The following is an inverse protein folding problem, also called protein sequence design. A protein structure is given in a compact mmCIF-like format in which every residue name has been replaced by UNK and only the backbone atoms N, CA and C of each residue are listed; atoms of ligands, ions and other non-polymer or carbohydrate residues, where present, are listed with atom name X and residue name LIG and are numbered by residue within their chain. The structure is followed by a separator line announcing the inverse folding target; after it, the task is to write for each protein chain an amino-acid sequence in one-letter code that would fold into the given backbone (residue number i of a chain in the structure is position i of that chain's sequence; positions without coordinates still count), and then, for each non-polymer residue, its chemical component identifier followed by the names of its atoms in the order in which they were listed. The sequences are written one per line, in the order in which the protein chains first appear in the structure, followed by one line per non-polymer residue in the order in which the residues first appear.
data_IF_023106785548
#
_entry.id   IF_023106785548
#
_cell.length_a   1.000
_cell.length_b   1.000
_cell.length_c   1.000
_cell.angle_alpha   90.00
_cell.angle_beta   90.00
_cell.angle_gamma   90.00
#
_symmetry.space_group_name_H-M   'P 1'
#
loop_
_entity.id
_entity.type
_entity.pdbx_description
1 polymer ?
#
# COMPACT_ATOMS: atom_id res chain seq x y z
N UNK A 1 0.83 0.38 3.73
CA UNK A 1 0.03 -0.26 3.76
C UNK A 1 -0.46 -0.33 5.39
N UNK A 2 -1.61 -1.01 5.09
CA UNK A 2 -2.65 -1.07 6.11
C UNK A 2 -3.21 -2.25 6.96
N UNK A 3 -2.51 -2.28 7.72
CA UNK A 3 -3.04 -3.49 8.94
C UNK A 3 -3.74 -2.85 9.77
N UNK A 4 -3.64 -1.68 10.48
CA UNK A 4 -4.62 -1.36 11.17
C UNK A 4 -4.55 0.30 11.13
N UNK A 5 -6.07 0.97 11.29
CA UNK A 5 -5.94 2.59 11.87
C UNK A 5 -5.03 3.26 12.80
N UNK A 6 -4.75 3.92 12.64
CA UNK A 6 -4.20 5.06 13.80
C UNK A 6 -4.63 6.56 13.58
N UNK A 7 -5.31 6.79 13.03
CA UNK A 7 -6.23 8.28 13.19
C UNK A 7 -5.44 8.85 12.00
N UNK A 8 -4.08 8.65 11.22
CA UNK A 8 -3.79 9.57 10.28
C UNK A 8 -3.88 9.17 8.91
N UNK A 9 -5.38 8.08 8.58
CA UNK A 9 -5.69 7.45 7.30
C UNK A 9 -5.90 8.91 6.46
N UNK A 10 -6.83 9.72 6.96
CA UNK A 10 -7.40 10.88 6.37
C UNK A 10 -6.75 12.05 6.21
N UNK A 11 -5.80 12.45 6.58
CA UNK A 11 -4.79 13.14 6.45
C UNK A 11 -4.32 13.10 5.13
N UNK A 12 -3.61 11.73 4.97
CA UNK A 12 -2.84 11.04 4.14
C UNK A 12 -3.70 11.20 2.69
N UNK A 13 -5.07 11.00 3.15
CA UNK A 13 -5.73 10.96 1.79
C UNK A 13 -6.21 12.47 1.47
N UNK A 14 -6.40 13.38 2.38
CA UNK A 14 -6.50 15.16 1.95
C UNK A 14 -5.41 15.33 1.97
N UNK A 15 -3.78 15.32 1.68
CA UNK A 15 -2.85 15.40 1.21
C UNK A 15 -2.51 14.91 -0.66
N UNK A 16 -3.34 13.68 -0.29
CA UNK A 16 -2.70 12.75 -1.90
C UNK A 16 -3.72 13.37 -2.56
N UNK A 17 -5.21 13.84 -1.87
CA UNK A 17 -6.01 14.86 -2.99
C UNK A 17 -5.73 15.93 -3.43
N UNK A 18 -5.24 16.84 -2.45
CA UNK A 18 -4.44 18.17 -2.79
C UNK A 18 -3.32 18.03 -3.80
N UNK A 19 -2.05 17.01 -3.90
CA UNK A 19 -1.05 17.23 -4.65
C UNK A 19 -1.34 16.39 -5.55
N UNK A 20 -2.63 15.92 -6.17
CA UNK A 20 -2.81 15.16 -7.21
C UNK A 20 -2.27 14.09 -7.05
N UNK A 21 -2.18 13.26 -6.54
CA UNK A 21 -1.16 11.75 -6.36
C UNK A 21 -2.03 10.76 -5.95
N UNK A 22 -1.94 9.49 -7.00
CA UNK A 22 -2.65 8.19 -7.21
C UNK A 22 -1.62 7.54 -6.45
N UNK A 23 -2.28 6.19 -5.37
CA UNK A 23 -1.65 5.33 -4.88
C UNK A 23 -2.34 4.07 -4.74
N UNK A 24 -1.66 3.03 -4.50
CA UNK A 24 -2.27 1.93 -3.76
C UNK A 24 -2.45 1.40 -2.54
N UNK A 25 -3.70 1.39 -2.09
CA UNK A 25 -3.43 1.03 0.11
C UNK A 25 -3.45 -0.87 -0.21
N UNK A 26 -2.62 -1.10 0.18
CA UNK A 26 -2.54 -2.52 0.57
C UNK A 26 -3.18 -2.88 1.60
N UNK A 27 -4.55 -3.28 1.71
CA UNK A 27 -5.38 -3.60 3.17
C UNK A 27 -5.19 -4.96 3.19
N UNK A 28 -5.17 -5.58 4.60
CA UNK A 28 -5.59 -6.61 5.22
C UNK A 28 -6.92 -7.05 5.59
N UNK A 29 -7.56 -7.95 5.64
CA UNK A 29 -8.84 -8.24 6.00
C UNK A 29 -9.40 -7.49 7.42
N UNK A 30 -9.04 -7.50 8.08
CA UNK A 30 -9.45 -6.87 9.76
C UNK A 30 -9.20 -5.23 9.38
N UNK A 31 -8.40 -4.75 8.59
CA UNK A 31 -9.00 -3.49 8.16
C UNK A 31 -10.08 -3.25 6.76
N UNK A 32 -9.74 -4.15 6.40
CA UNK A 32 -10.99 -3.91 5.44
C UNK A 32 -12.44 -3.64 6.00
N UNK A 33 -13.03 -4.88 7.19
CA UNK A 33 -13.92 -4.79 7.76
C UNK A 33 -14.11 -4.25 8.55
N UNK A 34 -13.41 -3.32 9.58
CA UNK A 34 -13.46 -2.44 10.50
C UNK A 34 -13.15 -1.06 10.25
N UNK A 35 -13.02 -0.26 8.75
CA UNK A 35 -12.94 0.71 8.35
C UNK A 35 -13.75 1.45 6.93
N UNK A 36 -14.93 0.50 6.80
CA UNK A 36 -15.35 0.63 5.43
C UNK A 36 -15.65 2.31 5.34
N UNK A 37 -15.55 3.38 6.40
CA UNK A 37 -15.68 4.79 5.84
C UNK A 37 -14.01 5.38 4.48
N UNK A 38 -13.39 4.66 5.49
CA UNK A 38 -11.83 4.99 4.97
C UNK A 38 -11.45 4.35 3.24
N UNK A 39 -12.12 3.20 3.19
CA UNK A 39 -12.09 2.07 2.03
C UNK A 39 -13.03 3.06 1.06
N UNK A 40 -14.30 3.23 0.92
CA UNK A 40 -14.72 3.85 0.35
C UNK A 40 -13.87 5.36 0.09
N UNK A 41 -14.30 5.77 0.81
CA UNK A 41 -12.61 7.41 0.43
C UNK A 41 -11.43 7.02 -0.34
N UNK A 42 -10.70 5.11 -0.62
CA UNK A 42 -9.95 5.12 -1.58
C UNK A 42 -10.47 5.05 -2.36
N UNK A 43 -11.34 4.05 -2.76
CA UNK A 43 -11.92 3.95 -4.51
C UNK A 43 -12.83 5.12 -4.74
N UNK A 44 -13.18 6.08 -3.91
CA UNK A 44 -14.23 7.19 -4.76
C UNK A 44 -13.15 8.25 -4.73
N UNK A 45 -12.42 8.48 -4.28
CA UNK A 45 -10.92 9.16 -4.68
C UNK A 45 -10.15 8.82 -5.59
N UNK A 46 -10.37 7.77 -6.13
CA UNK A 46 -9.98 6.81 -7.32
C UNK A 46 -7.99 6.67 -6.95
N UNK A 47 -7.81 5.94 -5.65
CA UNK A 47 -7.32 5.19 -5.37
C UNK A 47 -7.23 3.57 -5.91
N UNK A 48 -6.42 3.15 -5.74
CA UNK A 48 -6.21 1.99 -5.93
C UNK A 48 -6.06 0.90 -4.28
N UNK A 49 -6.84 -0.47 -4.38
CA UNK A 49 -6.84 -1.17 -2.92
C UNK A 49 -6.14 -2.43 -3.26
N UNK A 50 -5.68 -2.83 -2.78
CA UNK A 50 -4.58 -3.76 -2.94
C UNK A 50 -4.57 -4.72 -2.13
N UNK A 51 -4.26 -6.16 -2.32
CA UNK A 51 -4.72 -7.07 -1.58
C UNK A 51 -3.38 -7.34 -0.69
N UNK A 52 -3.63 -7.77 0.56
CA UNK A 52 -2.34 -7.48 1.56
C UNK A 52 -2.70 -8.82 2.20
N UNK A 53 -3.39 -10.03 2.08
CA UNK A 53 -3.95 -11.09 2.20
C UNK A 53 -5.07 -10.90 3.93
N UNK A 54 -5.95 -12.03 4.18
CA UNK A 54 -6.57 -11.75 4.84
C UNK A 54 -5.85 -11.85 6.54
N UNK A 55 -5.44 -12.56 6.62
CA UNK A 55 -4.38 -12.78 7.97
C UNK A 55 -3.05 -12.21 8.12
N UNK A 56 -2.55 -11.63 7.28
CA UNK A 56 -1.04 -11.00 7.02
C UNK A 56 0.45 -12.31 7.10
N UNK A 57 -0.37 -13.70 7.24
CA UNK A 57 0.81 -14.28 7.10
C UNK A 57 1.61 -14.83 6.10
N UNK A 58 2.60 -15.22 6.72
CA UNK A 58 3.89 -15.46 5.69
C UNK A 58 3.33 -16.45 4.64
N UNK A 59 3.66 -15.83 3.56
CA UNK A 59 2.72 -16.58 2.09
C UNK A 59 3.46 -18.07 1.91
N UNK A 60 4.80 -17.78 1.78
CA UNK A 60 5.46 -19.75 1.55
C UNK A 60 5.60 -20.44 2.72
N UNK A 61 4.79 -20.29 3.69
CA UNK A 61 4.71 -21.25 4.56
C UNK A 61 3.43 -21.93 4.77
N UNK A 62 2.62 -21.81 3.98
CA UNK A 62 1.43 -21.61 3.33
C UNK A 62 0.97 -22.78 2.74
N UNK A 63 0.52 -23.89 2.31
CA UNK A 63 -0.01 -24.66 1.33
C UNK A 63 -0.40 -24.09 0.29
N UNK A 64 -0.40 -24.02 -1.20
CA UNK A 64 -1.34 -23.60 -2.07
C UNK A 64 -2.73 -23.16 -2.06
N UNK A 65 -3.60 -24.08 -1.34
CA UNK A 65 -4.82 -23.72 -1.42
C UNK A 65 -5.04 -22.82 0.12
N UNK A 66 -4.31 -22.72 1.35
CA UNK A 66 -4.61 -21.69 2.01
C UNK A 66 -4.08 -20.70 1.71
N UNK A 67 -2.91 -20.46 0.50
CA UNK A 67 -2.30 -18.99 0.52
C UNK A 67 -3.45 -18.57 -1.48
N UNK A 68 -4.03 -19.73 -2.07
CA UNK A 68 -5.61 -18.83 -2.78
C UNK A 68 -6.47 -18.55 -1.85
N UNK A 69 -6.93 -19.13 -0.70
CA UNK A 69 -7.99 -18.59 0.05
C UNK A 69 -7.33 -17.78 0.75
N UNK A 70 -6.16 -17.07 1.20
CA UNK A 70 -5.75 -16.12 1.80
C UNK A 70 -6.04 -14.61 0.68
N UNK A 71 -6.13 -14.79 -0.66
CA UNK A 71 -6.38 -13.63 -1.64
C UNK A 71 -7.84 -13.55 -1.98
N UNK A 72 -8.04 -14.74 -1.95
CA UNK A 72 -9.40 -15.19 -2.75
C UNK A 72 -10.74 -14.56 -1.46
N UNK A 73 -10.47 -14.75 -0.24
CA UNK A 73 -11.24 -14.51 0.74
C UNK A 73 -11.73 -12.55 0.50
N UNK A 74 -10.21 -12.23 0.93
CA UNK A 74 -10.23 -10.75 0.76
C UNK A 74 -10.95 -10.49 -0.61
N UNK A 75 -10.77 -10.59 -1.80
CA UNK A 75 -10.75 -9.84 -2.97
C UNK A 75 -12.37 -10.04 -3.27
N UNK A 76 -13.29 -11.35 -2.61
CA UNK A 76 -14.16 -11.61 -2.74
C UNK A 76 -14.89 -10.22 -2.13
N UNK A 77 -14.62 -10.50 -0.68
CA UNK A 77 -15.12 -9.34 0.31
C UNK A 77 -14.83 -7.92 0.08
N UNK A 78 -14.11 -7.34 -0.13
CA UNK A 78 -13.62 -6.20 -1.34
C UNK A 78 -15.06 -5.79 -2.23
N UNK A 79 -14.85 -7.05 -3.13
CA UNK A 79 -15.17 -6.91 -4.60
C UNK A 79 -17.22 -6.97 -4.24
N UNK A 80 -17.56 -7.79 -3.21
CA UNK A 80 -19.09 -7.39 -3.39
C UNK A 80 -19.54 -6.52 -2.19
N UNK A 81 -18.65 -5.56 -1.45
CA UNK A 81 -19.04 -4.74 -0.91
C UNK A 81 -18.61 -2.90 -1.88
N UNK A 82 -18.05 -3.06 -2.60
CA UNK A 82 -16.88 -1.57 -3.30
C UNK A 82 -17.55 -2.18 -4.32
N UNK A 83 -17.69 -2.64 -5.37
CA UNK A 83 -18.11 -2.87 -6.89
C UNK A 83 -16.50 -3.37 -7.59
N UNK A 84 -15.47 -3.10 -7.03
CA UNK A 84 -14.51 -2.62 -7.29
C UNK A 84 -13.37 -4.29 -7.31
N UNK A 85 -12.39 -4.07 -8.12
CA UNK A 85 -11.61 -5.02 -7.94
C UNK A 85 -10.11 -4.72 -7.56
N UNK A 86 -9.68 -5.71 -6.76
CA UNK A 86 -7.87 -5.82 -6.51
C UNK A 86 -6.95 -6.06 -7.90
N UNK A 87 -6.51 -5.20 -7.90
CA UNK A 87 -5.68 -5.40 -8.94
C UNK A 87 -3.53 -5.67 -8.70
N UNK A 88 -3.74 -5.56 -7.32
CA UNK A 88 -2.29 -5.39 -6.60
C UNK A 88 -2.52 -6.42 -5.63
N UNK A 89 -1.56 -6.72 -5.73
CA UNK A 89 -1.03 -8.01 -4.17
C UNK A 89 0.54 -7.70 -3.81
N UNK A 90 0.52 -7.17 -2.64
CA UNK A 90 1.83 -7.27 -1.90
C UNK A 90 1.71 -8.25 -0.98
N UNK A 91 2.80 -9.23 -0.91
CA UNK A 91 2.62 -9.92 0.22
C UNK A 91 3.30 -9.82 1.44
N UNK A 92 2.52 -10.21 2.65
CA UNK A 92 3.25 -9.87 3.90
C UNK A 92 4.75 -9.86 3.98
N UNK A 93 5.58 -8.90 4.97
CA UNK A 93 6.20 -8.79 5.07
C UNK A 93 7.30 -9.01 4.17
N UNK A 94 7.10 -8.73 2.87
CA UNK A 94 7.73 -8.91 1.91
C UNK A 94 8.13 -10.59 1.53
N UNK A 95 7.81 -11.07 2.38
CA UNK A 95 8.11 -13.06 1.83
C UNK A 95 7.61 -13.57 0.73
N UNK A 96 8.24 -13.83 0.13
CA UNK A 96 7.77 -14.70 -0.88
C UNK A 96 8.53 -15.58 -1.71
N UNK A 97 8.15 -16.89 -2.04
CA UNK A 97 8.75 -17.81 -3.15
C UNK A 97 7.83 -18.27 -4.41
N UNK A 98 8.70 -18.85 -5.28
CA UNK A 98 8.07 -18.82 -6.83
C UNK A 98 6.41 -19.23 -6.94
N UNK A 99 6.09 -19.98 -5.42
CA UNK A 99 4.66 -20.70 -5.87
C UNK A 99 3.53 -19.32 -5.52
N UNK A 100 4.07 -18.39 -4.43
CA UNK A 100 3.46 -17.61 -4.39
C UNK A 100 2.97 -16.50 -5.43
N UNK A 101 3.98 -15.99 -6.13
CA UNK A 101 4.21 -15.21 -7.26
C UNK A 101 3.73 -15.93 -8.38
N UNK A 102 3.39 -17.47 -8.57
CA UNK A 102 2.67 -18.50 -9.90
C UNK A 102 1.25 -18.13 -9.20
N UNK A 103 0.95 -18.25 -7.64
CA UNK A 103 -0.67 -17.77 -7.49
C UNK A 103 -1.05 -16.67 -7.87
N UNK A 104 -0.23 -15.40 -7.42
CA UNK A 104 -0.77 -14.28 -7.56
C UNK A 104 -1.30 -14.07 -8.68
N UNK A 105 0.31 -14.30 -9.77
CA UNK A 105 0.18 -14.16 -11.48
C UNK A 105 -1.63 -14.99 -12.05
N UNK A 106 -1.75 -16.01 -11.47
CA UNK A 106 -2.56 -16.93 -11.87
C UNK A 106 -3.97 -16.24 -11.79
N UNK A 107 -4.06 -15.44 -10.23
CA UNK A 107 -4.87 -15.00 -9.92
C UNK A 107 -5.57 -13.46 -10.60
N UNK A 108 -4.41 -13.10 -11.81
CA UNK A 108 -4.15 -11.89 -12.84
C UNK A 108 -4.09 -10.80 -11.47
N UNK A 109 -3.70 -10.59 -10.67
CA UNK A 109 -2.60 -9.61 -9.64
C UNK A 109 -1.45 -9.32 -9.99
N UNK A 110 -1.21 -8.40 -10.33
CA UNK A 110 0.03 -7.47 -10.05
C UNK A 110 0.91 -8.06 -8.69
N UNK A 111 1.88 -8.61 -8.52
CA UNK A 111 2.86 -8.15 -7.06
C UNK A 111 3.82 -7.17 -7.35
N UNK A 112 3.25 -6.07 -6.35
CA UNK A 112 4.29 -5.12 -6.24
C UNK A 112 4.95 -5.17 -4.56
N UNK A 113 6.46 -4.49 -4.80
CA UNK A 113 7.05 -4.66 -3.62
C UNK A 113 7.34 -3.22 -3.88
N UNK A 114 8.33 -3.11 -3.21
CA UNK A 114 9.38 -1.65 -2.68
C UNK A 114 10.22 -1.45 -3.26
N UNK A 115 11.16 -0.53 -3.83
CA UNK A 115 12.77 -0.18 -3.76
C UNK A 115 13.33 0.29 -2.77
N UNK A 116 12.06 1.53 -1.63
CA UNK A 116 12.19 1.93 -0.71
C UNK A 116 11.31 1.79 0.28
N UNK A 117 12.02 1.61 2.03
CA UNK A 117 11.17 1.47 2.88
C UNK A 117 12.31 1.81 4.21
N UNK A 118 11.29 2.21 5.29
CA UNK A 118 12.12 2.05 6.55
C UNK A 118 11.26 1.89 7.71
N UNK A 119 11.51 1.96 9.04
CA UNK A 119 11.04 1.36 9.96
C UNK A 119 9.79 2.07 10.61
N UNK A 120 8.74 2.40 10.16
CA UNK A 120 7.96 3.38 9.86
C UNK A 120 6.76 3.08 10.97
N UNK A 121 6.73 1.71 10.67
CA UNK A 121 5.64 0.78 11.74
C UNK A 121 5.75 0.76 12.80
N UNK A 122 7.10 0.98 13.30
CA UNK A 122 7.60 0.89 14.65
C UNK A 122 7.14 2.06 15.65
N UNK A 123 5.91 2.30 16.35
CA UNK A 123 5.30 3.45 17.31
C UNK A 123 5.87 4.40 17.62
N UNK A 124 6.93 3.97 18.53
CA UNK A 124 7.93 4.46 19.31
C UNK A 124 8.98 5.48 19.01
N UNK A 125 9.50 4.97 17.43
CA UNK A 125 10.41 5.67 16.73
C UNK A 125 9.58 6.88 16.25
N UNK A 126 9.35 7.88 17.07
CA UNK A 126 8.73 9.16 16.04
C UNK A 126 9.90 9.66 16.01
N UNK A 127 10.40 10.33 14.54
CA UNK A 127 11.92 11.14 14.37
C UNK A 127 11.05 12.73 13.72
N UNK A 128 9.80 12.84 13.64
CA UNK A 128 9.92 13.59 12.98
C UNK A 128 9.78 13.70 11.12
N UNK A 129 8.83 15.25 10.49
CA UNK A 129 8.52 14.77 9.01
C UNK A 129 9.56 15.52 8.65
N UNK A 130 10.71 16.15 9.14
CA UNK A 130 12.26 16.05 8.20
C UNK A 130 12.90 14.90 8.36
N UNK A 131 12.91 14.23 9.21
CA UNK A 131 13.44 12.96 9.05
C UNK A 131 13.20 12.38 7.85
N UNK A 132 11.79 12.30 7.43
CA UNK A 132 11.53 11.02 6.49
C UNK A 132 11.57 12.00 5.04
N UNK A 133 11.52 13.02 5.01
CA UNK A 133 11.38 14.15 3.69
C UNK A 133 13.28 14.11 3.33
N UNK A 134 14.34 14.21 4.28
CA UNK A 134 15.37 14.07 4.04
C UNK A 134 15.64 12.86 3.23
N UNK A 135 15.24 11.58 4.20
CA UNK A 135 15.54 10.07 4.49
C UNK A 135 15.26 9.68 2.84
N UNK A 136 13.63 9.97 2.13
CA UNK A 136 13.42 9.80 0.98
C UNK A 136 13.89 10.71 -0.23
N UNK A 137 14.35 11.20 -0.13
CA UNK A 137 15.28 12.41 -1.20
C UNK A 137 16.64 11.75 -1.34
N UNK A 138 17.37 11.18 -0.18
CA UNK A 138 18.60 11.19 -0.51
C UNK A 138 18.71 9.41 -1.03
N UNK A 139 17.09 8.83 -1.18
CA UNK A 139 16.74 7.24 -1.55
C UNK A 139 16.23 7.56 -2.96
N UNK A 140 16.13 8.99 -3.54
CA UNK A 140 15.27 9.14 -4.51
C UNK A 140 15.34 8.65 -6.43
N UNK A 141 15.10 7.96 -7.09
CA UNK A 141 15.39 7.08 -8.02
C UNK A 141 14.30 7.07 -8.91
N UNK A 142 15.00 7.23 -10.27
CA UNK A 142 13.56 6.08 -11.54
C UNK A 142 13.35 5.42 -10.90
N UNK A 143 11.76 5.60 -10.91
CA UNK A 143 10.81 4.10 -10.63
C UNK A 143 11.32 3.72 -9.04
N UNK A 144 11.31 4.52 -8.38
CA UNK A 144 10.92 4.62 -7.05
C UNK A 144 9.37 3.81 -6.52
N UNK A 145 9.14 2.52 -5.87
CA UNK A 145 8.41 2.82 -5.34
C UNK A 145 8.15 2.55 -3.87
N UNK A 146 8.09 3.90 -3.33
CA UNK A 146 8.21 3.85 -1.85
C UNK A 146 6.75 3.06 -0.98
N UNK A 147 7.42 2.09 0.11
CA UNK A 147 6.34 1.89 0.64
C UNK A 147 6.36 2.98 2.01
N UNK A 148 5.36 3.27 2.22
CA UNK A 148 4.85 3.75 3.31
C UNK A 148 3.39 3.13 4.61
N UNK A 149 4.07 2.85 5.72
CA UNK A 149 2.69 2.62 6.47
C UNK A 149 1.73 3.98 7.14
N UNK A 150 0.55 3.88 6.72
CA UNK A 150 -0.70 4.84 7.36
C UNK A 150 -0.54 4.90 8.92
N UNK A 151 -0.09 4.09 9.53
CA UNK A 151 0.20 4.28 10.86
C UNK A 151 1.28 5.35 11.94
N UNK A 152 2.30 5.80 10.61
CA UNK A 152 3.41 6.62 11.17
C UNK A 152 2.61 8.06 11.09
N UNK A 153 2.84 8.76 12.54
CA UNK A 153 2.51 9.96 12.65
C UNK A 153 3.73 11.36 11.63
N UNK A 154 5.12 10.84 11.56
CA UNK A 154 5.69 11.23 10.74
C UNK A 154 5.41 10.99 9.10
N UNK A 155 5.07 10.05 8.51
CA UNK A 155 4.91 9.66 7.49
C UNK A 155 3.61 10.82 6.81
N UNK A 156 2.38 11.12 7.67
CA UNK A 156 1.45 11.83 7.43
C UNK A 156 1.51 13.25 8.01
N UNK A 157 2.40 13.42 8.40
CA UNK A 157 3.24 15.02 8.63
C UNK A 157 4.26 15.40 7.53
N UNK A 158 4.71 13.91 7.00
CA UNK A 158 5.87 14.64 5.62
C UNK A 158 5.47 14.66 4.12
N UNK A 159 3.96 14.12 3.94
CA UNK A 159 3.93 13.02 2.93
C UNK A 159 3.76 14.69 1.57
N UNK A 160 3.27 15.24 2.40
CA UNK A 160 3.11 16.57 1.08
C UNK A 160 4.33 17.27 0.74
N UNK A 161 5.59 17.73 1.94
CA UNK A 161 6.96 18.14 1.70
C UNK A 161 7.54 17.02 1.14
N UNK A 162 7.16 15.30 1.28
CA UNK A 162 8.28 14.49 0.23
C UNK A 162 7.33 14.57 -0.99
N UNK A 163 6.40 14.96 -1.28
CA UNK A 163 5.78 14.78 -3.01
C UNK A 163 6.57 16.17 -3.16
N UNK A 164 6.30 17.67 -2.79
CA UNK A 164 6.61 18.65 -3.24
C UNK A 164 8.55 18.66 -3.70
N UNK A 165 9.38 17.89 -2.43
CA UNK A 165 10.53 17.89 -2.84
C UNK A 165 10.81 17.05 -4.10
N UNK A 166 10.22 15.68 -3.85
CA UNK A 166 10.26 14.73 -5.62
C UNK A 166 10.03 15.50 -6.62
N UNK A 167 9.17 16.63 -6.38
CA UNK A 167 8.58 17.14 -8.00
C UNK A 167 9.72 18.64 -8.32
N UNK A 168 10.29 19.05 -7.07
CA UNK A 168 11.32 19.69 -7.22
C UNK A 168 12.74 19.22 -7.51
N UNK A 169 12.91 18.06 -7.38
CA UNK A 169 13.83 17.79 -8.37
C UNK A 169 13.53 16.77 -8.90
N UNK A 170 12.87 17.08 -10.15
CA UNK A 170 12.45 16.43 -11.24
C UNK A 170 11.86 15.26 -11.59
N UNK A 171 11.49 14.64 -10.49
CA UNK A 171 10.39 13.60 -10.45
C UNK A 171 9.29 13.80 -10.76
N UNK A 172 8.53 13.08 -11.41
CA UNK A 172 7.39 12.65 -11.63
C UNK A 172 6.44 11.66 -10.63
N UNK A 173 4.69 11.58 -10.43
CA UNK A 173 4.24 10.89 -9.66
C UNK A 173 3.51 10.15 -10.98
N UNK A 174 4.02 8.90 -11.15
CA UNK A 174 2.97 7.83 -12.22
C UNK A 174 1.72 7.24 -11.77
N UNK A 175 0.76 6.95 -12.48
CA UNK A 175 -0.47 6.41 -11.75
C UNK A 175 0.05 4.89 -11.60
N UNK A 176 -0.37 4.07 -10.88
CA UNK A 176 -0.44 3.11 -10.70
C UNK A 176 -0.55 1.84 -11.40
N UNK A 177 -1.70 2.10 -11.96
CA UNK A 177 -2.66 1.49 -13.24
C UNK A 177 -1.39 0.92 -14.30
N UNK A 178 -0.40 2.00 -14.69
CA UNK A 178 0.64 1.67 -15.42
C UNK A 178 1.74 0.29 -15.61
N UNK A 179 1.33 0.09 -14.24
CA UNK A 179 2.45 -1.11 -13.95
C UNK A 179 1.72 -2.39 -13.79
N UNK A 180 0.22 -2.30 -14.38
CA UNK A 180 -0.77 -3.45 -13.51
C UNK A 180 -0.67 -3.93 -14.93
N UNK A 181 0.01 -5.45 -14.95
CA UNK A 181 0.20 -6.77 -15.97
C UNK A 181 -0.24 -8.02 -15.26
N UNK A 182 -1.36 -8.31 -15.76
CA UNK A 182 -2.25 -9.23 -15.36
C UNK A 182 -1.98 -10.84 -15.99
#
# INVERSE_FOLDING_TARGET
DQGYENGYTDRILDTLKEKNVKTVFFVTGPYLEKNDRLIRRFVDEGHYVGNHTVRHKSMPLLSRAEAEKELLELEKAFEEKYNAQMLFFRPPMGEYNEETLKIAKELRYTTMFWSFAYDDWLKDKVRGPEYVVNLVSQNAHNGMIILFHAVSPDNAKALGSVIDTLRGMGYEFGDPIELYKP
#
